data_IF_694071793939
#
_entry.id   IF_694071793939
#
_cell.length_a   1.000
_cell.length_b   1.000
_cell.length_c   1.000
_cell.angle_alpha   90.00
_cell.angle_beta   90.00
_cell.angle_gamma   90.00
#
_symmetry.space_group_name_H-M   'P 1'
#
loop_
_entity.id
_entity.type
_entity.pdbx_description
1 polymer ?
#
# COMPACT_ATOMS: atom_id res chain seq x y z
N UNK A 1 -7.87 -2.61 18.18
CA UNK A 1 -9.17 -2.70 17.31
C UNK A 1 -9.93 -3.80 18.10
N UNK A 2 -11.31 -4.26 18.04
CA UNK A 2 -11.89 -5.53 18.46
C UNK A 2 -11.84 -6.46 18.04
N UNK A 3 -11.06 -7.43 18.56
CA UNK A 3 -10.95 -8.94 17.68
C UNK A 3 -12.41 -9.30 17.51
N UNK A 4 -12.91 -10.79 16.78
CA UNK A 4 -14.37 -11.54 16.17
C UNK A 4 -15.04 -10.78 14.98
N UNK A 5 -14.22 -10.21 14.05
CA UNK A 5 -14.38 -9.97 12.72
C UNK A 5 -13.87 -10.46 11.75
N UNK A 6 -14.38 -10.00 10.59
CA UNK A 6 -13.50 -10.13 9.42
C UNK A 6 -13.25 -8.67 8.81
N UNK A 7 -12.36 -7.90 8.38
CA UNK A 7 -12.22 -6.54 8.38
C UNK A 7 -11.97 -6.07 6.75
N UNK A 8 -12.90 -5.26 6.18
CA UNK A 8 -12.34 -5.09 5.03
C UNK A 8 -11.80 -4.02 4.66
N UNK A 9 -11.96 -3.15 5.63
CA UNK A 9 -11.24 -1.58 5.75
C UNK A 9 -11.34 -0.95 7.10
N UNK A 10 -10.34 0.02 7.27
CA UNK A 10 -10.19 0.65 8.34
C UNK A 10 -9.80 2.51 7.89
N UNK A 11 -10.57 3.29 8.91
CA UNK A 11 -9.91 4.32 8.14
C UNK A 11 -9.61 5.36 9.91
N UNK A 12 -8.72 6.20 9.20
CA UNK A 12 -8.98 7.43 10.36
C UNK A 12 -9.49 8.79 9.61
N UNK A 13 -10.25 9.22 10.44
CA UNK A 13 -10.26 10.65 10.48
C UNK A 13 -10.00 11.59 11.32
N UNK A 14 -9.41 12.45 10.64
CA UNK A 14 -8.35 13.17 11.47
C UNK A 14 -9.17 14.69 11.24
N UNK A 15 -8.83 15.51 11.95
CA UNK A 15 -9.49 17.06 12.48
C UNK A 15 -8.51 17.71 13.74
N UNK A 16 -8.10 19.10 13.03
CA UNK A 16 -7.61 19.76 14.00
C UNK A 16 -8.36 20.95 14.12
N UNK A 17 -8.92 21.02 14.86
CA UNK A 17 -9.83 22.39 14.89
C UNK A 17 -10.21 22.99 14.03
N UNK A 18 -10.01 23.98 13.42
CA UNK A 18 -10.97 24.87 12.46
C UNK A 18 -10.13 24.94 11.08
N UNK A 19 -8.64 23.96 11.41
CA UNK A 19 -7.58 24.12 10.33
C UNK A 19 -8.37 22.80 9.16
N UNK A 20 -8.33 23.10 7.59
CA UNK A 20 -8.87 22.50 6.48
C UNK A 20 -7.47 21.38 6.81
N UNK A 21 -8.30 20.05 6.76
CA UNK A 21 -7.24 18.75 6.72
C UNK A 21 -7.13 18.19 5.03
N UNK A 22 -6.33 19.26 4.51
CA UNK A 22 -5.45 18.69 2.66
C UNK A 22 -5.03 17.93 2.79
N UNK A 23 -4.25 16.84 2.07
CA UNK A 23 -3.08 16.38 2.21
C UNK A 23 -2.16 16.94 2.61
N UNK A 24 -1.96 17.61 2.45
CA UNK A 24 -0.68 18.38 2.60
C UNK A 24 -0.56 18.71 4.50
N UNK A 25 -1.96 18.86 4.75
CA UNK A 25 -2.14 19.25 6.45
C UNK A 25 -1.89 17.96 7.27
N UNK A 26 -2.24 16.72 6.48
CA UNK A 26 -2.46 15.43 6.97
C UNK A 26 -1.35 14.82 7.29
N UNK A 27 -0.15 15.14 5.87
CA UNK A 27 1.05 14.86 6.09
C UNK A 27 2.17 15.65 7.17
N UNK A 28 1.30 16.32 7.56
CA UNK A 28 2.33 17.56 8.44
C UNK A 28 1.97 16.87 10.05
N UNK A 29 1.01 16.42 10.31
CA UNK A 29 0.40 15.95 11.79
C UNK A 29 0.53 14.54 11.97
N UNK A 30 0.33 13.29 11.29
CA UNK A 30 0.03 11.99 11.34
C UNK A 30 1.42 11.42 10.62
N UNK A 31 2.05 10.89 11.03
CA UNK A 31 3.16 9.84 10.37
C UNK A 31 2.92 8.82 11.01
N UNK A 32 4.40 7.61 10.22
CA UNK A 32 3.76 6.28 10.75
C UNK A 32 2.71 5.06 11.31
N UNK A 33 1.86 5.36 10.14
CA UNK A 33 0.71 4.65 10.11
C UNK A 33 1.66 3.21 10.16
N UNK A 34 1.02 2.48 11.09
CA UNK A 34 1.06 1.19 11.52
C UNK A 34 0.28 0.12 11.54
N UNK A 35 0.08 -0.90 11.04
CA UNK A 35 -1.16 -2.08 11.22
C UNK A 35 -0.24 -3.48 11.96
N UNK A 36 -0.33 -3.54 12.99
CA UNK A 36 -0.27 -4.78 13.68
C UNK A 36 -0.98 -5.62 14.00
N UNK A 37 -0.92 -7.19 13.77
CA UNK A 37 -1.72 -8.29 14.27
C UNK A 37 -0.82 -8.93 14.95
N UNK A 38 -1.14 -9.43 16.28
CA UNK A 38 -0.47 -10.33 17.20
C UNK A 38 1.22 -9.43 17.66
N UNK A 39 1.19 -8.50 17.86
CA UNK A 39 1.96 -7.29 17.80
C UNK A 39 3.52 -7.45 16.77
N UNK A 40 3.08 -8.24 15.58
CA UNK A 40 3.62 -8.04 14.31
C UNK A 40 3.03 -7.09 13.28
N UNK A 41 4.07 -5.82 12.99
CA UNK A 41 4.10 -4.92 11.91
C UNK A 41 3.39 -5.75 10.53
N UNK A 42 2.31 -4.98 10.14
CA UNK A 42 1.99 -6.29 8.86
C UNK A 42 1.92 -4.88 7.83
N UNK A 43 1.52 -3.91 8.56
CA UNK A 43 1.49 -2.82 7.02
C UNK A 43 2.16 -1.34 7.93
N UNK A 44 3.39 -1.02 7.20
CA UNK A 44 3.77 0.34 7.79
C UNK A 44 3.52 1.34 6.45
N UNK A 45 3.55 2.82 6.74
CA UNK A 45 3.62 3.83 5.92
C UNK A 45 4.18 4.82 6.63
N UNK A 46 5.04 5.22 6.63
CA UNK A 46 6.33 5.82 7.11
C UNK A 46 5.05 7.39 6.87
N UNK A 47 5.33 7.98 5.67
CA UNK A 47 4.43 8.86 5.01
C UNK A 47 2.35 8.75 4.90
N UNK A 48 2.17 9.77 4.85
CA UNK A 48 0.18 9.56 4.83
C UNK A 48 -0.17 9.43 3.55
N UNK A 49 1.02 10.24 2.66
CA UNK A 49 1.12 10.28 1.24
C UNK A 49 1.36 8.85 0.33
N UNK A 50 2.26 8.15 1.42
CA UNK A 50 1.97 6.54 0.81
C UNK A 50 0.70 6.01 0.77
N UNK A 51 0.13 5.99 1.25
CA UNK A 51 -1.00 5.72 1.94
C UNK A 51 -2.44 6.22 0.70
N UNK A 52 -2.54 7.27 0.78
CA UNK A 52 -3.03 8.27 -0.19
C UNK A 52 -2.71 7.76 -1.95
N UNK A 53 -1.61 7.67 -1.88
CA UNK A 53 -1.21 7.38 -3.34
C UNK A 53 -1.35 5.79 -4.01
N UNK A 54 -1.33 5.08 -2.82
CA UNK A 54 -2.03 3.32 -3.29
C UNK A 54 -3.17 3.76 -3.40
N UNK A 55 -4.01 4.34 -2.95
CA UNK A 55 -5.50 4.51 -3.07
C UNK A 55 -6.23 5.54 -4.35
N UNK A 56 -5.40 6.45 -4.62
CA UNK A 56 -5.49 7.02 -5.57
C UNK A 56 -5.17 6.86 -7.05
N UNK A 57 -4.06 5.52 -6.83
CA UNK A 57 -3.36 4.79 -8.15
C UNK A 57 -4.79 3.96 -8.78
N UNK A 58 -5.81 3.76 -7.79
CA UNK A 58 -7.36 2.57 -7.75
C UNK A 58 -8.41 3.20 -8.03
N UNK A 59 -7.71 5.20 -8.25
CA UNK A 59 -9.07 5.62 -8.82
C UNK A 59 -10.13 6.04 -6.87
N UNK A 60 -9.91 5.68 -6.19
CA UNK A 60 -10.42 6.09 -4.61
C UNK A 60 -9.66 6.91 -4.19
N UNK A 61 -10.19 7.68 -4.28
CA UNK A 61 -10.21 9.63 -3.44
C UNK A 61 -9.93 9.27 -1.81
N UNK A 62 -9.14 9.83 -1.27
CA UNK A 62 -9.19 10.48 -0.34
C UNK A 62 -10.28 11.36 -0.28
N UNK A 63 -11.14 11.60 0.68
CA UNK A 63 -12.19 12.35 1.38
C UNK A 63 -10.89 13.54 2.40
N UNK A 64 -10.75 14.57 1.55
CA UNK A 64 -9.99 15.80 2.70
C UNK A 64 -11.23 16.98 2.94
N UNK A 65 -11.00 17.80 3.92
CA UNK A 65 -11.33 18.90 4.40
C UNK A 65 -11.10 20.06 3.57
N UNK A 66 -11.95 21.13 3.46
CA UNK A 66 -12.09 22.30 2.52
C UNK A 66 -12.15 23.45 3.43
N UNK A 67 -11.80 24.66 2.88
CA UNK A 67 -11.88 26.25 3.70
C UNK A 67 -13.19 26.31 4.01
N UNK A 68 -14.24 25.77 3.13
CA UNK A 68 -15.68 26.04 3.48
C UNK A 68 -16.56 25.36 3.66
N UNK A 69 -16.19 23.62 3.97
CA UNK A 69 -16.73 22.49 4.24
C UNK A 69 -16.33 21.89 5.60
N UNK A 70 -16.47 20.41 5.76
CA UNK A 70 -15.86 19.84 6.57
C UNK A 70 -14.57 19.99 6.66
N UNK A 71 -14.16 20.33 7.89
CA UNK A 71 -12.72 20.32 8.16
C UNK A 71 -11.63 19.21 8.43
N UNK A 72 -12.47 18.19 8.17
CA UNK A 72 -12.04 16.57 8.36
C UNK A 72 -11.29 15.77 7.31
N UNK A 73 -10.05 15.16 7.18
CA UNK A 73 -9.75 14.01 6.50
C UNK A 73 -9.95 12.76 6.45
N UNK A 74 -10.49 11.75 5.63
CA UNK A 74 -10.06 10.35 5.82
C UNK A 74 -9.45 9.59 5.25
N UNK A 75 -8.29 9.03 5.78
CA UNK A 75 -7.72 8.05 5.38
C UNK A 75 -8.22 6.55 6.11
N UNK A 76 -8.20 6.12 4.32
CA UNK A 76 -8.84 4.57 4.37
C UNK A 76 -7.47 3.60 4.15
N UNK A 77 -7.52 2.62 4.78
CA UNK A 77 -7.06 1.09 4.64
C UNK A 77 -7.59 0.44 4.08
N UNK A 78 -7.55 -0.17 3.21
CA UNK A 78 -8.60 -1.34 2.36
C UNK A 78 -8.11 -2.85 2.50
N UNK A 79 -8.81 -3.54 2.97
CA UNK A 79 -7.88 -4.98 3.34
C UNK A 79 -8.42 -5.68 2.31
N UNK A 80 -9.76 -5.79 1.70
CA UNK A 80 -9.99 -6.81 0.61
C UNK A 80 -9.88 -4.85 -0.06
N UNK A 81 -9.31 -5.56 -1.83
CA UNK A 81 -9.71 -4.53 -2.50
C UNK A 81 -10.98 -4.32 -3.10
N UNK A 82 -11.71 -2.91 -3.54
CA UNK A 82 -13.54 -2.96 -3.44
C UNK A 82 -13.23 -3.35 -4.97
N UNK A 83 -12.44 -3.32 -5.86
CA UNK A 83 -12.26 -3.74 -7.38
C UNK A 83 -11.88 -5.09 -7.67
N UNK A 84 -11.29 -6.01 -6.68
CA UNK A 84 -10.80 -7.21 -7.13
C UNK A 84 -12.01 -7.98 -7.17
N UNK A 85 -12.68 -8.40 -8.11
CA UNK A 85 -13.72 -9.69 -8.21
C UNK A 85 -13.01 -10.89 -8.43
N UNK A 86 -12.24 -11.29 -7.79
CA UNK A 86 -11.85 -12.84 -7.89
C UNK A 86 -12.84 -13.66 -7.72
N UNK A 87 -12.61 -14.58 -8.68
CA UNK A 87 -13.49 -16.31 -9.10
C UNK A 87 -13.78 -16.58 -7.39
N UNK A 88 -12.51 -16.22 -6.82
CA UNK A 88 -12.54 -17.34 -4.98
C UNK A 88 -13.64 -16.43 -4.27
N UNK A 89 -14.37 -15.35 -4.95
CA UNK A 89 -15.06 -14.41 -3.98
C UNK A 89 -14.46 -13.48 -3.66
N UNK A 90 -14.99 -12.13 -3.36
CA UNK A 90 -14.81 -10.42 -2.86
C UNK A 90 -13.97 -10.57 -1.80
N UNK A 91 -13.44 -11.69 -1.12
CA UNK A 91 -13.32 -11.69 0.35
C UNK A 91 -12.13 -12.00 0.93
N UNK A 92 -10.99 -12.65 -0.49
CA UNK A 92 -9.70 -13.33 -0.01
C UNK A 92 -8.67 -13.14 0.58
N UNK A 93 -8.91 -11.62 0.57
CA UNK A 93 -7.60 -10.72 1.67
C UNK A 93 -8.19 -9.94 2.65
N UNK A 94 -9.81 -9.90 2.74
CA UNK A 94 -10.26 -9.67 4.05
C UNK A 94 -9.36 -10.01 5.30
N UNK A 95 -8.94 -8.97 6.51
CA UNK A 95 -8.55 -9.84 7.31
C UNK A 95 -9.32 -10.28 9.11
N UNK A 96 -8.83 -11.46 8.21
CA UNK A 96 -9.93 -12.32 9.59
C UNK A 96 -9.40 -11.96 10.81
N UNK A 97 -9.66 -11.21 12.07
CA UNK A 97 -9.43 -10.92 13.19
C UNK A 97 -9.84 -11.67 14.32
N UNK A 98 -10.01 -12.69 14.38
CA UNK A 98 -10.63 -14.07 14.97
C UNK A 98 -9.32 -14.93 15.80
N UNK A 99 -10.25 -15.12 17.00
CA UNK A 99 -9.26 -15.85 17.95
C UNK A 99 -8.79 -17.31 17.23
N UNK A 100 -9.88 -17.92 17.00
CA UNK A 100 -9.93 -18.92 15.72
C UNK A 100 -9.03 -18.90 15.20
N UNK A 101 -8.88 -18.19 13.75
CA UNK A 101 -7.71 -17.75 13.05
C UNK A 101 -6.29 -17.67 13.69
N UNK A 102 -6.19 -17.66 15.42
CA UNK A 102 -5.11 -17.36 15.63
C UNK A 102 -4.70 -15.41 15.94
N UNK A 103 -5.78 -14.76 15.77
CA UNK A 103 -5.83 -13.57 15.75
C UNK A 103 -5.66 -13.29 17.79
N UNK A 104 -4.48 -12.48 18.08
CA UNK A 104 -4.37 -12.24 19.71
C UNK A 104 -4.90 -10.71 20.31
N UNK A 105 -4.18 -10.01 19.13
CA UNK A 105 -4.35 -8.87 18.95
C UNK A 105 -4.25 -8.03 17.57
N UNK A 106 -5.07 -6.77 17.66
CA UNK A 106 -4.88 -6.11 16.49
C UNK A 106 -5.08 -4.60 16.56
N UNK A 107 -4.15 -3.99 16.33
CA UNK A 107 -3.67 -2.67 16.60
C UNK A 107 -2.95 -1.94 15.26
N UNK A 108 -3.64 -0.36 15.37
CA UNK A 108 -3.17 0.80 14.49
C UNK A 108 -2.83 1.62 15.62
N UNK A 109 -1.61 2.25 14.95
CA UNK A 109 -0.72 3.00 15.89
C UNK A 109 -0.36 3.88 14.44
N UNK A 110 -0.19 5.18 15.10
CA UNK A 110 0.04 6.33 14.78
C UNK A 110 1.07 7.50 15.32
N UNK A 111 1.85 8.12 14.45
CA UNK A 111 2.42 9.29 15.46
C UNK A 111 1.64 10.46 15.11
N UNK A 112 1.30 11.12 16.20
CA UNK A 112 1.27 12.96 16.00
C UNK A 112 2.17 13.70 16.11
N UNK A 113 2.51 14.64 15.02
CA UNK A 113 3.58 15.27 15.23
C UNK A 113 3.83 16.55 15.98
N UNK A 114 4.46 17.11 16.58
CA UNK A 114 4.63 18.44 16.83
C UNK A 114 4.04 19.70 15.98
N UNK A 115 3.81 19.44 15.20
CA UNK A 115 3.16 20.44 14.05
C UNK A 115 1.22 20.36 14.20
N UNK A 116 0.69 19.47 15.28
CA UNK A 116 -0.60 19.12 15.18
C UNK A 116 -1.04 20.06 16.62
N UNK A 117 -1.87 21.08 16.73
CA UNK A 117 -2.85 21.75 17.53
C UNK A 117 -2.88 20.94 19.15
N UNK A 118 -3.09 21.07 19.85
CA UNK A 118 -3.84 20.89 20.98
C UNK A 118 -5.49 20.54 20.57
N UNK A 119 -5.90 20.35 19.53
CA UNK A 119 -7.34 20.57 19.08
C UNK A 119 -7.03 19.47 18.05
N UNK A 120 -6.16 18.81 17.96
CA UNK A 120 -6.25 17.18 16.95
C UNK A 120 -6.87 16.22 17.76
N UNK A 121 -7.27 15.76 16.77
CA UNK A 121 -8.73 14.57 16.83
C UNK A 121 -8.42 13.75 16.05
N UNK A 122 -8.20 12.33 16.08
CA UNK A 122 -8.28 11.26 15.19
C UNK A 122 -8.93 9.89 15.73
N UNK A 123 -10.10 9.95 14.90
CA UNK A 123 -11.05 9.05 15.41
C UNK A 123 -11.03 7.59 14.36
N UNK A 124 -11.06 6.37 14.73
CA UNK A 124 -10.67 5.42 14.31
C UNK A 124 -12.00 4.69 13.76
N UNK A 125 -12.59 4.51 12.44
CA UNK A 125 -13.52 3.46 11.80
C UNK A 125 -13.18 2.58 11.45
N UNK A 126 -14.22 1.55 10.85
CA UNK A 126 -13.85 0.45 10.37
C UNK A 126 -15.21 -0.21 9.70
N UNK A 127 -15.03 -0.99 8.60
CA UNK A 127 -15.70 -1.89 7.70
C UNK A 127 -15.46 -3.29 8.42
N UNK A 128 -16.49 -3.80 8.85
CA UNK A 128 -16.27 -5.22 9.22
C UNK A 128 -17.50 -6.10 9.23
N UNK A 129 -17.78 -7.62 9.19
CA UNK A 129 -18.88 -8.60 9.30
C UNK A 129 -17.97 -9.24 10.23
N UNK A 130 -19.12 -9.73 11.14
CA UNK A 130 -19.22 -11.04 12.15
C UNK A 130 -19.93 -12.35 11.06
N UNK A 131 -18.68 -12.96 11.08
CA UNK A 131 -19.43 -14.52 10.72
C UNK A 131 -19.61 -15.39 11.26
N UNK A 132 -20.83 -16.19 10.80
CA UNK A 132 -20.95 -17.40 11.89
C UNK A 132 -20.21 -18.30 11.73
N UNK A 133 -19.59 -19.03 13.29
CA UNK A 133 -18.76 -20.01 13.59
C UNK A 133 -18.30 -20.99 12.85
N UNK A 134 -19.21 -21.63 11.76
CA UNK A 134 -18.92 -22.63 10.35
C UNK A 134 -18.28 -21.65 9.58
N UNK A 135 -18.12 -20.23 9.35
CA UNK A 135 -17.46 -19.66 8.20
C UNK A 135 -16.19 -19.03 8.56
N UNK A 136 -15.98 -19.20 9.92
CA UNK A 136 -15.11 -18.43 10.47
C UNK A 136 -13.45 -19.34 9.97
N UNK A 137 -12.93 -19.31 9.39
CA UNK A 137 -11.80 -20.12 8.42
C UNK A 137 -10.44 -20.39 9.80
N UNK A 138 -10.16 -21.70 9.32
CA UNK A 138 -9.64 -22.43 10.34
C UNK A 138 -8.18 -21.91 11.16
N UNK A 139 -7.31 -21.22 9.82
CA UNK A 139 -6.23 -20.44 10.68
C UNK A 139 -6.46 -19.17 9.27
N UNK A 140 -5.97 -17.58 10.12
CA UNK A 140 -5.55 -17.15 9.14
C UNK A 140 -4.95 -17.30 7.71
N UNK A 141 -5.50 -16.56 6.60
CA UNK A 141 -5.46 -16.22 5.37
C UNK A 141 -3.71 -15.66 5.63
N UNK A 142 -3.10 -15.57 4.32
CA UNK A 142 -1.70 -14.93 4.05
C UNK A 142 -2.13 -13.20 3.62
N UNK A 143 -2.07 -12.14 4.45
CA UNK A 143 -2.12 -10.71 3.79
C UNK A 143 -1.55 -10.18 3.06
N UNK A 144 -1.99 -9.21 2.72
CA UNK A 144 -1.11 -8.36 1.80
C UNK A 144 -0.30 -7.46 2.88
N UNK A 145 1.09 -7.53 2.95
CA UNK A 145 1.90 -6.43 3.89
C UNK A 145 2.85 -5.68 3.16
N UNK A 146 2.71 -4.27 3.65
CA UNK A 146 3.18 -3.03 3.20
C UNK A 146 4.36 -2.60 4.13
N UNK A 147 5.44 -2.89 3.43
CA UNK A 147 6.64 -2.42 4.10
C UNK A 147 7.83 -1.61 2.57
N UNK A 148 8.60 -0.65 3.75
CA UNK A 148 9.23 0.34 2.32
C UNK A 148 11.03 -0.56 2.54
N UNK A 149 11.79 0.12 1.89
CA UNK A 149 12.92 -0.21 1.45
C UNK A 149 13.35 1.32 0.58
N UNK A 150 14.27 1.97 1.03
CA UNK A 150 15.06 2.68 0.50
C UNK A 150 16.30 1.99 -0.76
N UNK A 151 16.10 2.43 -2.08
CA UNK A 151 17.15 2.25 -2.98
C UNK A 151 17.84 3.15 -3.24
N UNK A 152 19.38 3.54 -2.89
CA UNK A 152 19.85 4.14 -2.87
C UNK A 152 20.50 4.96 -4.10
N UNK A 153 20.53 5.88 -4.72
CA UNK A 153 20.65 6.32 -6.36
C UNK A 153 22.15 6.97 -6.29
N UNK A 154 23.07 7.26 -6.29
CA UNK A 154 24.45 7.77 -6.24
C UNK A 154 24.85 8.45 -7.34
N UNK A 155 23.96 7.94 -8.57
CA UNK A 155 24.06 8.66 -10.01
C UNK A 155 23.23 8.60 -10.86
N UNK A 156 23.09 9.82 -11.83
CA UNK A 156 21.90 10.09 -12.46
C UNK A 156 22.22 9.18 -13.92
N UNK A 157 21.35 8.77 -14.81
CA UNK A 157 21.42 7.91 -15.68
C UNK A 157 22.14 6.71 -16.06
N UNK A 158 21.97 6.03 -14.31
CA UNK A 158 22.41 4.51 -14.21
C UNK A 158 21.55 4.03 -13.89
N UNK A 159 20.74 2.47 -14.67
CA UNK A 159 19.78 1.65 -13.63
C UNK A 159 20.23 1.58 -12.02
N UNK A 160 19.36 1.57 -10.96
CA UNK A 160 19.28 1.35 -10.05
C UNK A 160 18.98 -0.36 -9.73
N UNK A 161 19.45 -1.57 -9.18
CA UNK A 161 19.40 -2.49 -9.24
C UNK A 161 18.94 -2.75 -7.51
N UNK A 162 17.95 -3.45 -7.31
CA UNK A 162 17.34 -3.74 -6.16
C UNK A 162 17.94 -5.09 -5.74
N UNK A 163 18.23 -5.09 -4.07
CA UNK A 163 18.28 -6.42 -4.14
C UNK A 163 16.89 -6.96 -3.12
N UNK A 164 15.44 -7.14 -3.28
CA UNK A 164 14.28 -7.46 -2.78
C UNK A 164 14.75 -8.85 -2.59
N UNK A 165 13.98 -9.23 -1.37
CA UNK A 165 13.94 -10.60 -0.42
C UNK A 165 12.94 -11.04 -1.42
N UNK A 166 13.03 -12.29 -1.95
CA UNK A 166 12.43 -13.50 -2.48
C UNK A 166 11.07 -13.85 -2.18
N UNK A 167 10.20 -13.31 -1.92
CA UNK A 167 8.70 -13.67 -1.56
C UNK A 167 7.79 -13.44 -2.81
N UNK A 168 6.46 -13.47 -1.76
CA UNK A 168 5.33 -13.25 -3.31
C UNK A 168 5.08 -11.91 -3.06
N UNK A 169 4.86 -10.97 -4.65
CA UNK A 169 4.07 -9.73 -4.54
C UNK A 169 3.22 -9.54 -5.50
N UNK A 170 2.30 -8.93 -4.69
CA UNK A 170 0.99 -8.62 -6.17
C UNK A 170 1.64 -6.77 -6.95
N UNK A 171 2.62 -5.77 -5.71
CA UNK A 171 2.57 -4.59 -6.16
C UNK A 171 4.23 -4.40 -6.32
N UNK A 172 4.97 -3.53 -6.27
CA UNK A 172 6.06 -2.85 -6.12
C UNK A 172 5.91 -1.69 -6.47
N UNK A 173 5.72 -0.22 -5.63
CA UNK A 173 5.79 1.22 -6.33
C UNK A 173 7.20 2.25 -5.92
N UNK A 174 7.63 2.35 -6.59
CA UNK A 174 8.53 3.21 -6.57
C UNK A 174 8.34 4.57 -6.99
N UNK A 175 8.70 5.04 -5.62
CA UNK A 175 8.68 6.63 -5.43
C UNK A 175 9.57 7.43 -5.22
N UNK A 176 10.05 8.51 -6.00
CA UNK A 176 11.21 9.42 -6.43
C UNK A 176 10.69 11.09 -5.80
N UNK A 177 11.78 11.73 -6.57
CA UNK A 177 11.97 12.90 -6.46
C UNK A 177 11.08 13.58 -8.00
N UNK A 178 10.69 15.10 -8.46
CA UNK A 178 10.07 14.96 -9.44
C UNK A 178 10.88 14.64 -10.70
N UNK A 179 10.44 13.79 -11.44
CA UNK A 179 10.97 13.96 -12.79
C UNK A 179 12.67 12.30 -12.64
N UNK A 180 12.54 11.54 -11.38
CA UNK A 180 13.30 11.40 -11.15
C UNK A 180 13.64 9.71 -11.48
N UNK A 181 11.97 9.27 -11.94
CA UNK A 181 12.07 7.81 -12.32
C UNK A 181 11.80 7.97 -13.81
N UNK A 182 12.44 6.88 -14.58
CA UNK A 182 11.75 6.96 -16.05
C UNK A 182 11.29 5.54 -16.22
N UNK A 183 11.90 4.59 -16.10
CA UNK A 183 11.28 3.47 -16.78
C UNK A 183 11.58 2.24 -15.24
N UNK A 184 11.30 0.94 -15.55
CA UNK A 184 11.37 -0.09 -14.66
C UNK A 184 11.33 -1.61 -15.59
N UNK A 185 12.07 -2.75 -14.91
CA UNK A 185 12.76 -4.01 -15.49
C UNK A 185 12.90 -4.91 -14.43
N UNK A 186 12.04 -5.96 -14.57
CA UNK A 186 12.10 -7.30 -13.58
C UNK A 186 11.98 -8.24 -14.52
N UNK A 187 13.40 -9.20 -13.97
CA UNK A 187 13.23 -10.16 -14.25
C UNK A 187 13.71 -11.31 -12.89
N UNK A 188 13.00 -12.53 -13.94
CA UNK A 188 13.38 -13.45 -12.43
C UNK A 188 13.74 -14.78 -13.20
N UNK A 189 14.86 -15.73 -12.86
CA UNK A 189 15.83 -16.63 -13.35
C UNK A 189 16.62 -16.03 -15.04
N UNK A 190 16.90 -14.63 -14.86
CA UNK A 190 17.71 -14.47 -16.46
C UNK A 190 16.41 -14.00 -16.93
N UNK A 191 14.99 -14.07 -17.04
CA UNK A 191 14.09 -13.86 -17.94
C UNK A 191 13.41 -12.47 -17.73
N UNK A 192 13.44 -11.46 -18.23
CA UNK A 192 12.38 -10.81 -18.59
C UNK A 192 11.09 -10.66 -18.43
N UNK A 193 10.27 -10.31 -17.47
CA UNK A 193 8.89 -10.92 -16.89
C UNK A 193 8.09 -9.65 -17.10
N UNK A 194 8.82 -8.37 -16.57
CA UNK A 194 7.79 -7.04 -17.22
C UNK A 194 9.40 -5.90 -17.14
N UNK A 195 9.07 -5.07 -18.47
CA UNK A 195 9.46 -4.20 -18.62
C UNK A 195 8.57 -2.81 -18.89
N UNK A 196 9.18 -1.77 -18.17
CA UNK A 196 8.26 -0.20 -18.63
C UNK A 196 9.71 0.57 -19.82
N UNK A 197 9.94 0.67 -20.60
CA UNK A 197 11.47 1.44 -21.02
C UNK A 197 11.43 3.01 -20.86
N UNK A 198 10.17 3.77 -20.57
CA UNK A 198 10.21 4.88 -20.36
C UNK A 198 8.61 4.92 -19.84
N UNK A 199 8.57 6.41 -18.92
CA UNK A 199 6.84 6.46 -18.68
C UNK A 199 6.02 6.83 -19.52
N UNK A 200 5.70 6.63 -21.08
CA UNK A 200 4.85 7.00 -21.68
C UNK A 200 4.52 5.13 -21.67
N UNK A 201 5.12 4.55 -21.92
CA UNK A 201 4.90 2.84 -22.02
C UNK A 201 3.70 2.41 -20.53
N UNK A 202 4.87 3.20 -19.36
CA UNK A 202 4.24 3.26 -17.83
C UNK A 202 2.71 3.86 -18.08
N UNK A 203 2.41 4.85 -17.93
CA UNK A 203 1.51 5.86 -18.36
C UNK A 203 -0.08 5.42 -19.51
N UNK A 204 0.72 4.84 -20.42
CA UNK A 204 -0.31 3.88 -21.51
C UNK A 204 -1.15 2.54 -20.95
N UNK A 205 0.47 1.56 -20.46
CA UNK A 205 -0.33 0.92 -18.52
C UNK A 205 -1.31 1.30 -18.56
N UNK A 206 -1.09 1.98 -17.42
CA UNK A 206 -2.24 2.58 -16.68
C UNK A 206 -3.62 2.49 -17.45
N UNK A 207 -3.49 3.73 -18.33
CA UNK A 207 -4.64 3.93 -19.26
C UNK A 207 -5.36 2.39 -19.45
N UNK A 208 -4.81 1.43 -19.83
CA UNK A 208 -5.49 0.26 -20.39
C UNK A 208 -5.99 -0.52 -19.30
N UNK A 209 -5.52 -0.63 -17.98
CA UNK A 209 -6.23 -1.17 -16.83
C UNK A 209 -7.05 -0.11 -16.58
N UNK A 210 -7.08 1.25 -16.43
CA UNK A 210 -8.06 1.97 -15.84
C UNK A 210 -7.42 2.86 -14.13
N UNK A 211 -6.15 2.35 -14.40
CA UNK A 211 -5.28 2.86 -13.70
C UNK A 211 -4.91 4.30 -13.14
N UNK A 212 -4.75 5.36 -12.60
CA UNK A 212 -4.28 6.42 -12.35
C UNK A 212 -3.21 6.68 -12.23
N UNK A 213 -2.40 7.52 -12.67
CA UNK A 213 -0.70 7.97 -12.37
C UNK A 213 -0.71 8.97 -11.68
N UNK A 214 -0.05 8.18 -10.15
CA UNK A 214 0.79 9.01 -9.40
C UNK A 214 2.06 9.96 -9.75
N UNK A 215 2.07 11.26 -9.84
CA UNK A 215 3.28 12.01 -9.94
C UNK A 215 4.29 11.25 -8.79
N UNK A 216 5.59 11.13 -9.55
CA UNK A 216 6.66 10.80 -9.26
C UNK A 216 6.46 9.13 -8.32
N UNK A 217 5.55 8.75 -8.96
CA UNK A 217 5.46 6.94 -8.90
C UNK A 217 5.61 6.52 -10.16
N UNK A 218 6.19 5.13 -9.79
CA UNK A 218 5.84 3.93 -10.71
C UNK A 218 5.70 2.99 -10.42
N UNK A 219 4.62 2.30 -10.18
CA UNK A 219 4.19 0.82 -9.94
C UNK A 219 4.56 -0.10 -10.86
N UNK A 220 5.61 -1.28 -10.58
CA UNK A 220 5.28 -2.44 -11.09
C UNK A 220 3.94 -3.30 -10.68
N UNK A 221 3.07 -3.58 -11.07
CA UNK A 221 1.90 -4.55 -10.77
C UNK A 221 2.54 -6.25 -11.35
N UNK A 222 2.25 -7.21 -10.80
CA UNK A 222 2.30 -8.32 -10.86
C UNK A 222 1.12 -9.24 -10.70
N UNK A 223 0.21 -8.40 -10.39
CA UNK A 223 -1.75 -9.00 -10.52
C UNK A 223 -2.11 -8.76 -11.61
N UNK A 224 -2.08 -8.89 -13.03
CA UNK A 224 -2.72 -7.97 -13.90
C UNK A 224 -4.00 -7.99 -14.10
N UNK A 225 -4.32 -8.63 -14.10
CA UNK A 225 -5.90 -9.10 -14.03
C UNK A 225 -6.89 -8.65 -12.19
N UNK A 226 -5.92 -8.70 -12.11
CA UNK A 226 -6.35 -8.22 -10.18
C UNK A 226 -7.13 -9.23 -9.78
N UNK A 227 -6.48 -10.38 -9.75
CA UNK A 227 -6.52 -11.61 -10.02
C UNK A 227 -5.28 -12.14 -8.60
N UNK A 228 -5.88 -13.10 -7.63
CA UNK A 228 -5.12 -13.57 -6.74
C UNK A 228 -4.26 -14.51 -7.28
N UNK A 229 -4.39 -15.59 -8.79
CA UNK A 229 -3.91 -16.06 -9.14
C UNK A 229 -2.04 -15.96 -9.61
N UNK A 230 -2.19 -14.22 -10.18
CA UNK A 230 -1.48 -13.14 -10.82
C UNK A 230 -0.06 -13.05 -9.97
N UNK A 231 -0.25 -13.06 -9.06
CA UNK A 231 0.90 -12.70 -8.09
C UNK A 231 2.15 -13.26 -8.50
N UNK A 232 3.65 -12.43 -8.25
CA UNK A 232 4.53 -13.10 -8.11
C UNK A 232 5.35 -13.42 -7.46
N UNK A 233 5.00 -15.11 -7.29
CA UNK A 233 5.87 -15.93 -6.32
C UNK A 233 7.11 -16.58 -6.45
N UNK A 234 7.74 -15.44 -6.10
CA UNK A 234 9.47 -15.78 -6.22
C UNK A 234 10.52 -16.75 -5.26
N UNK A 235 8.95 -17.37 -4.08
CA UNK A 235 9.77 -18.17 -3.33
C UNK A 235 10.47 -19.17 -3.79
N UNK A 236 10.52 -20.01 -4.85
CA UNK A 236 11.37 -21.01 -5.50
C UNK A 236 12.33 -20.15 -7.02
N UNK A 237 11.90 -18.92 -7.28
CA UNK A 237 12.90 -18.41 -7.75
C UNK A 237 14.62 -18.71 -7.57
N UNK A 238 15.61 -18.57 -8.79
CA UNK A 238 16.80 -18.81 -8.24
C UNK A 238 17.52 -17.51 -8.12
N UNK A 239 16.92 -16.37 -9.27
CA UNK A 239 17.43 -15.14 -8.80
C UNK A 239 16.24 -13.94 -9.02
N UNK A 240 15.84 -12.76 -8.48
CA UNK A 240 15.37 -11.89 -8.80
C UNK A 240 15.96 -10.78 -8.76
N UNK A 241 16.20 -10.08 -10.28
CA UNK A 241 16.65 -8.33 -10.49
C UNK A 241 15.19 -7.28 -10.72
N UNK A 242 15.25 -6.31 -10.18
CA UNK A 242 14.48 -5.37 -10.42
C UNK A 242 15.12 -3.90 -10.18
N UNK A 243 15.02 -3.26 -11.67
CA UNK A 243 15.96 -2.55 -11.92
C UNK A 243 14.90 -1.32 -12.32
N UNK A 244 15.31 -0.02 -11.81
CA UNK A 244 14.92 1.28 -12.42
C UNK A 244 15.85 2.16 -13.02
N UNK A 245 15.45 2.67 -14.05
CA UNK A 245 15.80 3.50 -14.88
C UNK A 245 15.54 5.13 -14.60
N UNK A 246 16.56 5.74 -13.59
CA UNK A 246 16.46 7.14 -13.62
C UNK A 246 17.18 8.22 -14.63
N UNK A 247 16.21 9.37 -14.32
CA UNK A 247 16.90 10.61 -15.35
C UNK A 247 17.55 11.56 -14.12
N UNK A 248 17.53 11.50 -13.23
CA UNK A 248 18.42 12.67 -11.80
C UNK A 248 18.70 11.54 -10.95
N UNK A 249 19.93 12.10 -10.44
CA UNK A 249 20.18 11.46 -8.60
C UNK A 249 19.00 11.98 -7.89
N UNK A 250 19.40 10.59 -7.02
CA UNK A 250 18.03 10.45 -5.97
C UNK A 250 17.46 9.40 -5.49
N UNK A 251 17.75 8.93 -4.69
CA UNK A 251 17.04 7.60 -3.68
C UNK A 251 15.50 7.36 -4.24
N UNK A 252 15.20 6.29 -4.48
CA UNK A 252 13.77 5.61 -4.36
C UNK A 252 13.36 5.15 -3.25
N UNK A 253 12.23 5.56 -2.71
CA UNK A 253 11.86 4.80 -2.33
C UNK A 253 10.77 3.40 -2.41
N UNK A 254 10.92 2.04 -2.10
CA UNK A 254 10.57 1.29 -2.52
C UNK A 254 9.56 0.88 -1.55
N UNK A 255 8.21 0.90 -2.21
CA UNK A 255 6.41 0.47 -1.40
C UNK A 255 6.43 -0.93 -1.49
N UNK A 256 6.54 -1.74 -1.02
CA UNK A 256 6.34 -3.40 -1.02
C UNK A 256 5.10 -3.79 -1.11
N UNK A 257 4.22 -4.05 -1.91
CA UNK A 257 2.99 -5.05 -1.32
C UNK A 257 3.34 -6.69 -1.49
N UNK A 258 3.69 -7.38 -0.52
CA UNK A 258 3.90 -8.55 -0.09
C UNK A 258 2.57 -9.53 -0.13
N UNK A 259 2.52 -10.85 -0.29
CA UNK A 259 1.54 -11.59 -0.01
C UNK A 259 1.78 -12.76 1.02
N UNK A 260 2.15 -12.76 2.15
CA UNK A 260 2.27 -13.62 3.45
C UNK A 260 1.90 -13.47 4.45
N UNK A 261 2.20 -15.06 5.18
CA UNK A 261 1.25 -15.35 6.07
C UNK A 261 2.14 -14.43 7.24
N UNK A 262 1.14 -14.56 8.51
CA UNK A 262 1.18 -14.03 9.75
C UNK A 262 2.82 -14.53 10.41
#
# INVERSE_FOLDING_TARGET
>A
MPLGATYYGIWLDISDGTTAMTAAEVEKRIKNIRLKVNGTQIRHYALASYLIGINQAHGIETRFGSAEGDKSARLVMYFAEPQRRTPNGEDIFAWHMYPKCGATSFTVEFDITSSASSAINVQVGREYIVLPDANIPAKMPNLIWHSSQTLPNDSAGSPMTSTLQRTAYTRIHAIGGAGCIDGAKVKVDGLTIREFRNLVEYKDYCFMHGLNVIANWLTVPFDETDRFSDILDLRAANSFELEYVTKAAGALTLLLEEYKGL
#
